data_IF_700535215670
#
_entry.id   IF_700535215670
#
_cell.length_a   1.000
_cell.length_b   1.000
_cell.length_c   1.000
_cell.angle_alpha   90.00
_cell.angle_beta   90.00
_cell.angle_gamma   90.00
#
_symmetry.space_group_name_H-M   'P 1'
#
loop_
_entity.id
_entity.type
_entity.pdbx_description
1 polymer ?
#
# COMPACT_ATOMS: atom_id res chain seq x y z
N UNK A 1 1.73 -7.33 7.08
CA UNK A 1 0.46 -6.29 7.95
C UNK A 1 0.70 -4.91 8.24
N UNK A 2 0.50 -4.31 7.57
CA UNK A 2 -0.04 -2.59 8.38
C UNK A 2 -0.35 -2.48 9.61
N UNK A 3 0.79 -2.02 10.32
CA UNK A 3 0.26 -1.41 11.96
C UNK A 3 0.70 -0.22 11.68
N UNK A 4 -0.64 1.20 11.81
CA UNK A 4 -0.61 1.44 12.75
C UNK A 4 -1.99 1.98 12.79
N UNK A 5 -2.96 2.11 12.09
CA UNK A 5 -4.34 2.83 11.98
C UNK A 5 -5.60 2.34 11.71
N UNK A 6 -5.62 0.76 11.26
CA UNK A 6 -6.49 0.41 10.59
C UNK A 6 -7.76 0.21 11.17
N UNK A 7 -7.78 0.10 12.69
CA UNK A 7 -9.24 -0.22 13.83
C UNK A 7 -9.29 0.89 14.27
N UNK A 8 -8.82 2.22 13.98
CA UNK A 8 -9.56 3.45 14.41
C UNK A 8 -11.05 3.19 14.08
N UNK A 9 -12.43 3.30 14.04
CA UNK A 9 -13.82 3.47 14.01
C UNK A 9 -13.73 4.96 12.84
N UNK A 10 -13.35 4.73 11.67
CA UNK A 10 -13.60 6.03 11.59
C UNK A 10 -12.23 6.25 10.27
N UNK A 11 -11.51 5.40 10.43
CA UNK A 11 -10.49 5.70 8.90
C UNK A 11 -11.07 5.37 7.83
N UNK A 12 -11.56 6.25 6.86
CA UNK A 12 -11.87 6.00 5.40
C UNK A 12 -11.23 5.55 4.32
N UNK A 13 -10.15 4.89 4.62
CA UNK A 13 -9.73 4.46 3.97
C UNK A 13 -9.39 2.77 4.26
N UNK A 14 -9.85 2.58 3.31
CA UNK A 14 -9.96 0.47 2.56
C UNK A 14 -8.64 0.45 1.62
N UNK A 15 -8.40 -0.72 1.66
CA UNK A 15 -7.93 -1.30 1.02
C UNK A 15 -9.37 -1.87 -0.43
N UNK A 16 -9.06 -1.00 -1.75
CA UNK A 16 -10.22 -1.69 -2.60
C UNK A 16 -9.80 -2.47 -3.21
N UNK A 17 -8.62 -2.97 -4.05
CA UNK A 17 -8.66 -3.91 -4.50
C UNK A 17 -6.58 -4.11 -4.70
N UNK A 18 -6.40 -5.66 -4.90
CA UNK A 18 -4.74 -6.34 -5.17
C UNK A 18 -5.43 -7.12 -6.15
N UNK A 19 -4.24 -6.66 -7.22
CA UNK A 19 -3.55 -7.66 -7.94
C UNK A 19 -2.41 -8.45 -7.47
N UNK A 20 -2.63 -9.52 -7.03
CA UNK A 20 -1.66 -10.44 -6.66
C UNK A 20 -1.33 -11.80 -7.64
N UNK A 21 -2.08 -11.67 -8.95
CA UNK A 21 -1.67 -12.69 -9.80
C UNK A 21 -1.58 -12.46 -11.61
N UNK A 22 -0.49 -11.81 -11.68
CA UNK A 22 -0.19 -11.18 -13.36
C UNK A 22 0.20 -12.14 -14.29
N UNK A 23 -0.72 -12.98 -14.82
CA UNK A 23 0.65 -13.94 -16.04
C UNK A 23 0.89 -13.04 -17.01
N UNK A 24 2.35 -12.44 -16.59
CA UNK A 24 3.61 -12.12 -17.63
C UNK A 24 3.70 -11.06 -18.02
N UNK A 25 2.47 -9.98 -17.82
CA UNK A 25 3.27 -8.62 -18.58
C UNK A 25 2.51 -7.56 -17.22
N UNK A 26 1.66 -7.56 -16.29
CA UNK A 26 1.27 -6.12 -15.25
C UNK A 26 2.13 -6.84 -14.04
N UNK A 27 2.71 -5.62 -13.66
CA UNK A 27 3.42 -5.42 -11.88
C UNK A 27 1.92 -5.87 -10.68
N UNK A 28 1.89 -6.60 -10.23
CA UNK A 28 1.55 -7.00 -9.27
C UNK A 28 0.71 -5.13 -8.82
N UNK A 29 0.17 -4.61 -7.73
CA UNK A 29 -0.30 -3.60 -7.19
C UNK A 29 -1.41 -4.02 -6.34
N UNK A 30 -1.15 -3.28 -5.45
CA UNK A 30 -2.57 -2.42 -4.27
C UNK A 30 -3.09 -1.19 -4.67
N UNK A 31 -4.71 -1.06 -4.44
CA UNK A 31 -5.09 0.10 -4.19
C UNK A 31 -5.76 0.57 -3.09
N UNK A 32 -5.22 2.03 -2.60
CA UNK A 32 -6.04 2.39 -1.86
C UNK A 32 -7.06 3.53 -2.07
N UNK A 33 -8.38 2.94 -1.42
CA UNK A 33 -9.55 4.10 -1.81
C UNK A 33 -9.78 4.95 -0.25
N UNK A 34 -10.09 6.13 -0.45
CA UNK A 34 -10.69 7.15 0.83
C UNK A 34 -12.04 6.89 0.10
N UNK A 35 -12.98 6.07 0.82
CA UNK A 35 -14.27 6.33 0.72
C UNK A 35 -15.20 6.90 1.45
N UNK A 36 -14.42 8.46 2.23
CA UNK A 36 -14.67 9.52 2.61
C UNK A 36 -14.66 10.67 2.18
N UNK A 37 -15.79 12.13 3.06
CA UNK A 37 -15.70 13.20 2.27
C UNK A 37 -14.66 13.95 2.86
N UNK A 38 -13.51 13.74 3.41
CA UNK A 38 -12.59 14.45 3.62
C UNK A 38 -11.05 13.91 3.53
N UNK A 39 -10.25 14.69 3.08
CA UNK A 39 -9.37 14.47 2.46
C UNK A 39 -8.30 14.10 3.68
N UNK A 40 -7.91 12.47 3.25
CA UNK A 40 -6.97 11.40 4.21
C UNK A 40 -5.32 12.07 3.90
N UNK A 41 -4.24 12.11 4.76
CA UNK A 41 -3.12 11.84 4.80
C UNK A 41 -2.30 10.46 5.09
N UNK A 42 -2.11 9.85 4.15
CA UNK A 42 -1.51 8.49 4.30
C UNK A 42 -0.19 8.34 4.51
N UNK A 43 0.51 9.25 3.98
CA UNK A 43 2.01 9.73 4.08
C UNK A 43 2.33 9.12 5.62
N UNK A 44 3.83 8.14 5.64
CA UNK A 44 4.26 7.20 6.72
C UNK A 44 3.64 5.83 6.88
N UNK A 45 2.22 5.68 6.06
CA UNK A 45 1.89 3.93 6.17
C UNK A 45 2.51 3.36 5.79
N UNK A 46 2.87 1.55 5.93
CA UNK A 46 3.71 1.12 6.29
C UNK A 46 2.69 -0.17 5.48
N UNK A 47 3.22 -0.46 4.08
CA UNK A 47 2.74 -1.43 3.38
C UNK A 47 3.89 -2.87 3.61
N UNK A 48 3.25 -4.36 3.97
CA UNK A 48 3.28 -5.08 4.26
C UNK A 48 3.13 -6.61 4.12
N UNK A 49 3.19 -7.83 3.30
CA UNK A 49 2.51 -8.97 3.35
C UNK A 49 3.01 -9.77 4.22
N UNK A 50 3.82 -9.53 5.34
CA UNK A 50 4.31 -10.11 6.44
C UNK A 50 3.31 -10.05 7.62
N UNK A 51 2.58 -10.60 8.53
CA UNK A 51 2.27 -10.28 9.92
C UNK A 51 3.22 -9.38 10.96
N UNK A 52 4.00 -10.51 11.23
CA UNK A 52 5.51 -10.02 12.28
C UNK A 52 6.53 -8.83 12.05
N UNK A 53 6.59 -8.82 10.36
CA UNK A 53 7.51 -7.73 9.59
C UNK A 53 6.22 -6.65 9.05
N UNK A 54 6.28 -5.52 9.52
CA UNK A 54 5.44 -4.52 8.93
C UNK A 54 5.66 -3.39 8.10
N UNK A 55 7.48 -2.93 8.58
CA UNK A 55 8.30 -2.37 7.97
C UNK A 55 9.04 -2.86 6.28
N UNK A 56 8.18 -2.95 5.75
CA UNK A 56 8.66 -3.29 4.46
C UNK A 56 8.56 -1.92 3.65
N UNK A 57 7.47 -1.54 3.04
CA UNK A 57 7.38 -0.37 2.85
C UNK A 57 6.78 0.92 2.79
N UNK A 58 7.39 2.05 3.01
CA UNK A 58 6.73 3.48 3.87
C UNK A 58 5.88 4.50 2.68
N UNK A 59 4.58 4.65 2.61
CA UNK A 59 4.13 5.76 1.68
C UNK A 59 5.04 6.77 2.19
N UNK A 60 5.56 7.39 0.94
CA UNK A 60 5.85 8.85 1.08
C UNK A 60 5.23 9.85 2.02
N UNK A 61 5.89 10.47 2.61
CA UNK A 61 5.33 11.90 3.29
C UNK A 61 5.02 12.53 2.61
N UNK A 62 3.88 12.95 3.19
CA UNK A 62 2.64 14.14 2.89
C UNK A 62 1.97 13.74 1.17
N UNK A 63 1.81 11.87 1.32
CA UNK A 63 0.71 11.66 0.28
C UNK A 63 -0.64 11.43 0.84
N UNK A 64 -1.42 12.42 -0.07
CA UNK A 64 -2.63 12.37 0.23
C UNK A 64 -4.04 11.89 -0.32
N UNK A 65 -4.91 11.07 0.52
CA UNK A 65 -5.79 10.60 -0.91
C UNK A 65 -7.17 11.49 -0.50
N UNK A 66 -7.27 12.34 -1.71
CA UNK A 66 -8.57 12.89 -1.59
C UNK A 66 -9.84 12.53 -1.20
N UNK A 67 -11.25 12.70 -1.42
CA UNK A 67 -12.76 12.52 -1.00
C UNK A 67 -12.83 11.31 -2.24
N UNK A 68 -12.80 10.23 -2.20
CA UNK A 68 -13.40 9.36 -2.57
C UNK A 68 -12.52 9.24 -3.96
N UNK A 69 -11.46 9.69 -3.55
CA UNK A 69 -9.97 9.72 -4.66
C UNK A 69 -9.30 7.77 -4.40
N UNK A 70 -8.46 7.50 -5.35
CA UNK A 70 -8.06 6.58 -5.09
C UNK A 70 -6.17 6.77 -5.44
N UNK A 71 -5.29 5.63 -4.54
CA UNK A 71 -4.24 5.96 -5.13
C UNK A 71 -3.31 4.27 -5.23
N UNK A 72 -3.02 4.20 -6.15
CA UNK A 72 -2.25 3.04 -6.46
C UNK A 72 -0.44 2.78 -6.30
N UNK A 73 -0.21 1.22 -5.90
CA UNK A 73 1.46 1.23 -5.34
C UNK A 73 1.22 0.06 -6.53
N UNK A 74 2.06 0.02 -7.32
CA UNK A 74 2.71 -1.07 -8.05
C UNK A 74 4.20 -1.78 -7.81
N UNK A 75 4.16 -2.67 -7.93
CA UNK A 75 5.11 -3.34 -6.64
C UNK A 75 6.65 -3.24 -7.91
N UNK A 76 6.21 -3.19 -8.69
CA UNK A 76 7.91 -2.52 -10.05
C UNK A 76 8.28 -1.16 -9.94
N UNK A 77 7.50 -0.51 -9.06
CA UNK A 77 7.97 1.06 -8.67
C UNK A 77 7.85 0.95 -7.77
N UNK A 78 7.04 0.56 -6.79
CA UNK A 78 7.19 1.12 -5.21
C UNK A 78 8.28 -0.49 -4.70
N UNK A 79 6.71 -1.42 -3.81
CA UNK A 79 7.31 -2.50 -2.55
C UNK A 79 8.05 -3.53 -3.35
N UNK A 80 8.33 -3.74 -4.72
CA UNK A 80 9.02 -4.87 -4.87
C UNK A 80 10.33 -3.97 -5.95
N UNK A 81 10.23 -2.81 -5.77
CA UNK A 81 11.96 -1.77 -6.21
C UNK A 81 12.86 -1.75 -4.76
N UNK A 82 13.86 -2.35 -5.25
CA UNK A 82 14.99 -2.08 -3.85
C UNK A 82 15.46 -0.92 -4.21
N UNK A 83 15.60 -0.15 -5.24
CA UNK A 83 16.01 1.04 -5.30
C UNK A 83 15.10 2.61 -5.07
N UNK A 84 13.96 2.10 -4.49
CA UNK A 84 13.22 2.68 -4.16
C UNK A 84 13.33 3.12 -2.57
N UNK A 85 14.06 4.60 -2.15
CA UNK A 85 14.22 5.10 -1.10
C UNK A 85 13.30 4.48 0.19
N UNK A 86 12.11 4.64 -0.23
CA UNK A 86 10.95 4.28 0.90
C UNK A 86 10.74 2.43 0.99
N UNK A 87 11.55 1.56 0.10
CA UNK A 87 11.39 0.62 0.03
C UNK A 87 12.81 -0.07 1.12
N UNK A 88 11.94 -0.56 2.43
CA UNK A 88 13.20 -0.73 3.57
C UNK A 88 13.37 -2.61 3.19
N UNK A 89 12.62 -3.10 3.06
CA UNK A 89 12.75 -4.52 2.29
C UNK A 89 11.68 -4.99 1.30
N UNK A 90 12.33 -5.56 0.53
CA UNK A 90 11.11 -5.09 -1.27
C UNK A 90 10.40 -6.90 -0.69
N UNK A 91 8.82 -6.71 -1.52
CA UNK A 91 8.00 -7.96 -1.28
C UNK A 91 7.32 -7.87 -2.45
N UNK A 92 6.68 -8.97 -2.75
CA UNK A 92 5.41 -9.82 -3.73
C UNK A 92 4.44 -9.84 -3.47
N UNK A 93 3.41 -10.10 -3.86
CA UNK A 93 2.39 -10.27 -3.68
C UNK A 93 1.40 -12.00 -4.34
N UNK A 94 2.34 -12.47 -4.69
CA UNK A 94 2.53 -13.50 -5.41
C UNK A 94 2.53 -14.64 -4.80
N UNK A 95 1.65 -15.98 -4.88
CA UNK A 95 1.21 -17.10 -3.99
C UNK A 95 2.02 -17.91 -3.39
N UNK A 96 3.42 -17.38 -3.23
CA UNK A 96 4.51 -18.07 -2.19
C UNK A 96 5.04 -16.92 -1.07
N UNK A 97 4.41 -15.53 -1.30
CA UNK A 97 4.67 -15.17 0.15
C UNK A 97 6.16 -15.00 0.84
#
# INVERSE_FOLDING_TARGET
>A
MLAAHWREKGCPVVINEILAHSHAAAPDWIELHNTGSIPVNVGGWLLSDKKNDLYKFQIAADTVIEPFAYIVFYESTHFGNPLNPDTWATFALSENG
#
